data_IF_238367192399
#
_entry.id   IF_238367192399
#
_cell.length_a   1.000
_cell.length_b   1.000
_cell.length_c   1.000
_cell.angle_alpha   90.00
_cell.angle_beta   90.00
_cell.angle_gamma   90.00
#
_symmetry.space_group_name_H-M   'P 1'
#
loop_
_entity.id
_entity.type
_entity.pdbx_description
1 polymer ?
#
# COMPACT_ATOMS: atom_id res chain seq x y z
N UNK A 1 22.77 -1.38 -33.67
CA UNK A 1 23.05 -0.35 -32.51
C UNK A 1 22.19 1.10 -32.35
N UNK A 2 22.00 1.68 -33.42
CA UNK A 2 20.92 3.09 -33.16
C UNK A 2 19.52 2.97 -33.10
N UNK A 3 18.86 1.73 -33.49
CA UNK A 3 17.60 1.45 -33.46
C UNK A 3 16.68 0.90 -32.60
N UNK A 4 18.18 0.57 -31.17
CA UNK A 4 17.40 0.19 -29.83
C UNK A 4 17.57 1.25 -28.20
N UNK A 5 18.46 2.47 -29.06
CA UNK A 5 18.52 4.10 -28.21
C UNK A 5 16.96 4.44 -28.78
N UNK A 6 16.16 4.54 -29.58
CA UNK A 6 15.74 5.13 -29.97
C UNK A 6 14.32 4.53 -29.18
N UNK A 7 13.88 3.38 -29.20
CA UNK A 7 12.87 2.83 -28.35
C UNK A 7 12.99 3.26 -26.68
N UNK A 8 14.49 3.31 -26.39
CA UNK A 8 14.31 3.53 -24.80
C UNK A 8 14.38 5.11 -24.86
N UNK A 9 14.59 5.87 -25.72
CA UNK A 9 13.55 7.47 -25.75
C UNK A 9 12.24 7.61 -25.75
N UNK A 10 11.73 6.62 -26.19
CA UNK A 10 10.48 6.75 -26.70
C UNK A 10 9.59 6.33 -25.35
N UNK A 11 9.79 5.48 -24.37
CA UNK A 11 9.76 5.11 -23.31
C UNK A 11 9.69 6.12 -21.67
N UNK A 12 10.52 6.80 -21.87
CA UNK A 12 11.17 7.71 -21.29
C UNK A 12 10.18 8.82 -21.01
N UNK A 13 9.45 9.08 -22.47
CA UNK A 13 8.95 10.62 -22.84
C UNK A 13 7.53 10.55 -22.54
N UNK A 14 6.98 9.57 -22.10
CA UNK A 14 5.24 9.15 -21.60
C UNK A 14 5.22 8.90 -20.56
N UNK A 15 6.32 9.09 -19.77
CA UNK A 15 6.22 9.13 -18.35
C UNK A 15 6.16 10.58 -17.44
N UNK A 16 6.22 11.38 -18.41
CA UNK A 16 6.07 13.22 -18.28
C UNK A 16 5.26 13.88 -18.55
N UNK A 17 4.27 13.44 -18.57
CA UNK A 17 3.13 14.21 -19.14
C UNK A 17 1.84 13.87 -18.41
N UNK A 18 2.34 14.55 -16.72
CA UNK A 18 1.43 14.37 -15.85
C UNK A 18 1.18 14.78 -14.63
N UNK A 19 2.42 14.93 -14.26
CA UNK A 19 2.11 15.85 -12.98
C UNK A 19 2.14 17.22 -12.56
N UNK A 20 1.28 17.48 -12.23
CA UNK A 20 0.64 19.10 -11.48
C UNK A 20 1.30 18.55 -10.62
N UNK A 21 2.33 19.94 -10.19
CA UNK A 21 3.35 20.55 -9.24
C UNK A 21 2.79 20.98 -7.71
N UNK A 22 1.82 20.11 -7.41
CA UNK A 22 1.32 20.28 -6.40
C UNK A 22 0.76 18.85 -5.34
N UNK A 23 2.35 18.11 -5.03
CA UNK A 23 2.76 16.98 -4.72
C UNK A 23 2.71 17.72 -3.13
N UNK A 24 2.02 17.36 -2.32
CA UNK A 24 2.34 17.65 -0.78
C UNK A 24 3.38 16.86 -0.31
N UNK A 25 3.70 17.76 0.80
CA UNK A 25 5.05 16.78 1.74
C UNK A 25 5.08 15.45 2.37
N UNK A 26 3.82 15.01 2.33
CA UNK A 26 2.84 13.77 2.73
C UNK A 26 3.00 13.01 1.31
N UNK A 27 2.35 13.38 0.15
CA UNK A 27 2.83 13.17 -0.91
C UNK A 27 4.36 12.62 -1.48
N UNK A 28 5.01 13.33 -0.91
CA UNK A 28 6.40 12.87 -1.21
C UNK A 28 7.26 11.79 -0.29
N UNK A 29 6.63 11.87 0.59
CA UNK A 29 7.15 10.84 1.31
C UNK A 29 6.95 9.44 1.47
N UNK A 30 5.14 9.37 0.86
CA UNK A 30 4.79 8.49 0.52
C UNK A 30 5.15 7.82 -0.35
N UNK A 31 5.75 7.89 -1.80
CA UNK A 31 6.32 8.08 -2.83
C UNK A 31 7.77 7.16 -2.15
N UNK A 32 8.23 8.52 -1.38
CA UNK A 32 9.77 7.61 -1.58
C UNK A 32 9.68 6.26 -0.36
N UNK A 33 8.97 6.38 0.98
CA UNK A 33 8.59 4.94 1.49
C UNK A 33 8.26 3.98 0.39
N UNK A 34 7.62 3.97 -0.66
CA UNK A 34 7.05 3.09 -1.42
C UNK A 34 8.21 2.34 -2.23
N UNK A 35 8.90 3.54 -2.84
CA UNK A 35 10.54 2.84 -3.56
C UNK A 35 10.90 2.34 -2.87
N UNK A 36 11.51 2.71 -1.33
CA UNK A 36 12.27 2.33 -0.30
C UNK A 36 11.69 0.94 -0.61
N UNK A 37 10.23 0.72 -0.05
CA UNK A 37 9.82 -0.59 0.52
C UNK A 37 9.84 -2.00 -0.95
N UNK A 38 9.95 -1.15 -2.15
CA UNK A 38 9.96 -2.02 -3.69
C UNK A 38 11.49 -2.56 -3.68
N UNK A 39 12.45 -1.64 -3.57
CA UNK A 39 13.76 -2.29 -3.50
C UNK A 39 14.49 -3.21 -2.75
N UNK A 40 13.76 -2.89 -1.32
CA UNK A 40 14.08 -3.68 -0.25
C UNK A 40 13.41 -4.89 -0.32
N UNK A 41 11.96 -4.93 -0.51
CA UNK A 41 11.08 -6.22 -0.88
C UNK A 41 11.88 -7.53 -2.28
N UNK A 42 12.28 -6.68 -3.22
CA UNK A 42 12.57 -7.07 -4.55
C UNK A 42 13.68 -8.09 -4.47
N UNK A 43 15.38 -7.12 -3.07
CA UNK A 43 16.23 -7.98 -2.55
C UNK A 43 16.06 -8.78 -1.77
N UNK A 44 15.44 -8.71 -0.47
CA UNK A 44 14.85 -9.79 0.09
C UNK A 44 13.90 -11.05 -0.22
N UNK A 45 13.19 -10.84 -0.68
CA UNK A 45 12.71 -12.19 -1.86
C UNK A 45 13.47 -12.91 -2.86
N UNK A 46 14.52 -11.96 -3.86
CA UNK A 46 14.99 -12.36 -4.74
C UNK A 46 14.54 -12.64 -6.10
N UNK A 47 13.51 -11.40 -6.54
CA UNK A 47 12.63 -11.25 -7.34
C UNK A 47 13.72 -11.52 -8.73
N UNK A 48 13.77 -12.19 -9.67
CA UNK A 48 14.46 -12.17 -11.39
C UNK A 48 13.31 -10.67 -12.06
N UNK A 49 14.06 -9.76 -12.76
CA UNK A 49 13.43 -9.52 -13.54
C UNK A 49 12.02 -9.47 -13.97
N UNK A 50 12.27 -11.07 -14.49
CA UNK A 50 10.70 -11.65 -15.27
C UNK A 50 9.76 -11.64 -14.17
N UNK A 51 10.09 -12.22 -13.12
CA UNK A 51 8.71 -12.37 -11.68
C UNK A 51 8.65 -11.36 -11.71
N UNK A 52 9.52 -10.03 -11.11
CA UNK A 52 9.15 -8.52 -10.49
C UNK A 52 8.26 -7.69 -11.48
N UNK A 53 8.60 -8.36 -13.23
CA UNK A 53 7.72 -7.54 -13.87
C UNK A 53 6.26 -8.36 -13.93
N UNK A 54 5.25 -9.24 -13.67
CA UNK A 54 4.21 -9.69 -13.58
C UNK A 54 3.96 -9.44 -12.21
N UNK A 55 5.28 -9.86 -10.80
CA UNK A 55 4.64 -9.66 -9.46
C UNK A 55 3.92 -8.00 -9.11
N UNK A 56 5.05 -7.14 -9.78
CA UNK A 56 4.63 -5.79 -8.84
C UNK A 56 3.52 -4.92 -9.19
N UNK A 57 2.58 -5.55 -10.79
CA UNK A 57 1.25 -4.76 -11.04
C UNK A 57 0.11 -4.84 -10.09
N UNK A 58 0.67 -6.50 -9.30
CA UNK A 58 -0.49 -6.98 -8.63
C UNK A 58 -0.59 -6.80 -7.13
N UNK A 59 1.00 -6.61 -6.85
CA UNK A 59 0.87 -5.67 -5.37
C UNK A 59 0.67 -4.77 -5.39
N UNK A 60 0.73 -4.15 -6.39
CA UNK A 60 0.33 -2.71 -6.35
C UNK A 60 -1.17 -2.37 -6.47
N UNK A 61 -1.97 -3.18 -7.06
CA UNK A 61 -3.36 -3.33 -7.24
C UNK A 61 -3.72 -4.08 -5.83
N UNK A 62 -3.27 -4.86 -4.94
CA UNK A 62 -3.53 -5.51 -3.84
C UNK A 62 -3.39 -4.41 -2.67
N UNK A 63 -2.47 -3.72 -2.80
CA UNK A 63 -2.01 -2.70 -1.44
C UNK A 63 -3.10 -1.60 -1.59
N UNK A 64 -3.74 -1.44 -3.02
CA UNK A 64 -4.23 0.08 -3.34
C UNK A 64 -5.95 -0.77 -3.04
N UNK A 65 -6.41 -1.72 -3.25
CA UNK A 65 -7.22 -2.11 -2.90
C UNK A 65 -7.40 -2.56 -1.51
N UNK A 66 -6.53 -2.86 -0.41
CA UNK A 66 -6.62 -3.37 0.63
C UNK A 66 -6.16 -1.48 1.42
N UNK A 67 -6.36 -0.06 1.44
CA UNK A 67 -6.15 0.95 1.38
C UNK A 67 -7.27 1.53 1.27
N UNK A 68 -7.77 1.18 0.39
CA UNK A 68 -9.58 1.51 0.30
C UNK A 68 -10.10 1.27 0.96
N UNK A 69 -10.07 -0.21 1.78
CA UNK A 69 -11.25 -1.25 2.58
C UNK A 69 -10.40 -0.70 3.73
N UNK A 70 -9.24 -0.50 4.38
CA UNK A 70 -8.61 0.57 4.94
C UNK A 70 -9.76 1.81 5.95
N UNK A 71 -9.22 1.91 4.35
CA UNK A 71 -10.25 4.08 4.75
C UNK A 71 -11.33 3.90 4.86
N UNK A 72 -12.38 3.09 4.27
CA UNK A 72 -13.74 2.72 4.67
C UNK A 72 -14.04 2.09 6.07
N UNK A 73 -13.61 0.89 6.84
CA UNK A 73 -13.45 1.03 7.86
C UNK A 73 -13.28 1.80 8.39
N UNK A 74 -11.95 2.85 8.91
CA UNK A 74 -11.47 3.76 9.50
C UNK A 74 -12.81 5.28 9.26
N UNK A 75 -13.64 5.29 8.25
CA UNK A 75 -14.47 6.28 7.86
C UNK A 75 -16.03 5.76 8.66
N UNK A 76 -15.91 4.55 8.99
CA UNK A 76 -17.51 3.66 9.23
C UNK A 76 -17.16 3.93 11.18
N UNK A 77 -15.95 3.37 11.54
CA UNK A 77 -15.50 3.83 12.83
C UNK A 77 -15.71 5.29 13.13
N UNK A 78 -15.51 6.20 12.81
CA UNK A 78 -15.38 7.72 12.87
C UNK A 78 -16.86 7.81 12.76
N UNK A 79 -17.70 7.50 12.00
CA UNK A 79 -19.56 7.71 11.80
C UNK A 79 -20.14 7.21 13.09
N UNK A 80 -20.02 5.77 13.52
CA UNK A 80 -20.04 4.88 14.80
C UNK A 80 -19.86 6.12 15.93
N UNK A 81 -18.51 6.63 16.14
CA UNK A 81 -17.82 7.01 17.44
C UNK A 81 -18.66 8.35 17.89
N UNK A 82 -19.16 9.04 16.29
CA UNK A 82 -19.25 10.52 16.67
C UNK A 82 -20.81 10.04 17.04
N UNK A 83 -21.63 8.93 16.40
CA UNK A 83 -23.16 9.22 16.77
C UNK A 83 -22.97 8.75 18.21
N UNK A 84 -21.79 7.91 19.16
CA UNK A 84 -22.12 7.77 20.11
C UNK A 84 -21.75 9.16 20.83
N UNK A 85 -21.14 9.67 20.64
CA UNK A 85 -20.72 11.42 20.90
C UNK A 85 -22.06 12.61 21.32
N UNK A 86 -23.03 12.17 20.24
CA UNK A 86 -23.87 13.06 19.63
C UNK A 86 -25.10 12.20 20.65
N UNK A 87 -25.00 11.14 21.20
CA UNK A 87 -25.85 10.47 21.75
C UNK A 87 -27.48 9.87 20.92
N UNK A 88 -27.28 9.17 19.43
CA UNK A 88 -27.84 9.00 18.41
C UNK A 88 -28.96 8.29 19.13
N UNK A 89 -29.72 8.08 18.69
CA UNK A 89 -30.56 6.43 18.91
C UNK A 89 -29.99 5.34 18.56
N UNK A 90 -30.61 4.29 19.87
CA UNK A 90 -29.95 3.02 19.88
C UNK A 90 -30.23 2.47 18.15
N UNK A 91 -31.31 2.62 17.23
CA UNK A 91 -31.46 2.03 16.29
C UNK A 91 -30.39 2.61 14.79
N UNK A 92 -29.74 3.89 15.37
CA UNK A 92 -29.07 4.83 14.50
C UNK A 92 -27.52 3.81 15.03
N UNK A 93 -27.35 3.97 15.97
CA UNK A 93 -25.98 3.36 16.16
C UNK A 93 -25.97 2.04 16.44
N UNK A 94 -27.18 1.13 16.09
CA UNK A 94 -26.90 -0.62 15.63
C UNK A 94 -26.55 -0.27 14.23
N UNK A 95 -26.92 0.43 13.32
CA UNK A 95 -26.95 0.78 12.20
C UNK A 95 -25.46 1.01 11.63
N UNK A 96 -25.10 1.74 12.46
CA UNK A 96 -23.22 2.59 12.31
C UNK A 96 -22.84 0.92 12.85
N UNK A 97 -23.04 0.15 13.58
CA UNK A 97 -22.14 -0.88 13.99
C UNK A 97 -22.19 -2.03 12.96
N UNK A 98 -23.56 -2.26 12.75
CA UNK A 98 -23.69 -2.64 11.56
C UNK A 98 -22.24 -2.85 10.05
N UNK A 99 -22.52 -1.39 10.11
CA UNK A 99 -21.79 -0.55 8.76
C UNK A 99 -20.12 -0.97 8.98
N UNK A 100 -19.43 -0.68 10.17
CA UNK A 100 -18.21 -0.89 10.58
C UNK A 100 -17.93 -2.19 10.10
N UNK A 101 -19.01 -2.94 10.96
CA UNK A 101 -18.84 -4.96 10.73
C UNK A 101 -18.62 -5.34 9.32
N UNK A 102 -19.15 -4.30 8.96
CA UNK A 102 -19.13 -4.86 7.58
C UNK A 102 -17.59 -4.82 6.22
N UNK A 103 -17.75 -3.42 6.70
CA UNK A 103 -15.86 -3.01 6.58
C UNK A 103 -14.83 -3.31 7.22
N UNK A 104 -15.33 -4.21 8.25
CA UNK A 104 -13.99 -5.43 8.76
C UNK A 104 -13.74 -6.04 7.80
N UNK A 105 -15.13 -6.77 7.58
CA UNK A 105 -15.15 -8.05 7.53
C UNK A 105 -14.87 -8.15 5.71
N UNK A 106 -14.96 -7.10 4.96
CA UNK A 106 -14.67 -6.73 3.73
C UNK A 106 -13.46 -6.52 3.73
N UNK A 107 -12.58 -5.97 4.44
CA UNK A 107 -10.97 -5.49 4.72
C UNK A 107 -10.52 -7.31 4.46
N UNK A 108 -11.14 -8.21 5.75
CA UNK A 108 -10.26 -9.17 5.55
C UNK A 108 -10.33 -10.48 5.17
N UNK A 109 -11.42 -10.10 4.20
CA UNK A 109 -11.81 -11.12 2.83
C UNK A 109 -10.84 -10.86 2.13
N UNK A 110 -10.15 -9.16 1.81
CA UNK A 110 -8.93 -8.99 0.83
C UNK A 110 -8.03 -9.63 1.43
N UNK A 111 -7.36 -9.44 2.74
CA UNK A 111 -6.34 -9.88 3.36
C UNK A 111 -6.06 -11.06 3.04
N UNK A 112 -7.31 -11.88 3.17
CA UNK A 112 -7.29 -13.66 3.16
C UNK A 112 -7.04 -13.93 1.57
N UNK A 113 -7.72 -13.27 0.62
CA UNK A 113 -7.12 -13.40 -0.64
C UNK A 113 -5.82 -12.96 -1.35
N UNK A 114 -5.11 -12.70 -0.81
CA UNK A 114 -3.99 -11.45 -1.20
C UNK A 114 -2.85 -13.17 -1.55
N UNK A 115 -2.64 -14.10 -0.71
CA UNK A 115 -1.75 -15.08 -0.69
C UNK A 115 -2.26 -16.08 -1.66
N UNK A 116 -2.80 -16.10 -2.47
CA UNK A 116 -3.55 -16.79 -3.82
C UNK A 116 -3.05 -16.05 -4.71
N UNK A 117 -3.45 -14.43 -4.81
CA UNK A 117 -2.91 -13.27 -5.56
C UNK A 117 -1.41 -13.83 -5.95
N UNK A 118 -0.38 -13.61 -4.62
CA UNK A 118 0.40 -13.93 -4.89
C UNK A 118 1.03 -15.35 -5.42
N UNK A 119 0.83 -16.25 -4.81
CA UNK A 119 0.80 -17.83 -5.40
C UNK A 119 0.81 -17.71 -6.93
N UNK A 120 -0.30 -17.31 -7.55
CA UNK A 120 -0.50 -17.72 -9.02
C UNK A 120 0.65 -16.61 -9.88
N UNK A 121 1.58 -16.05 -9.38
CA UNK A 121 2.69 -15.43 -10.13
C UNK A 121 4.13 -15.77 -9.84
N UNK A 122 4.25 -16.17 -7.95
CA UNK A 122 5.09 -16.34 -7.58
C UNK A 122 5.53 -17.92 -7.10
N UNK A 123 6.52 -18.72 -7.14
CA UNK A 123 6.61 -19.70 -6.42
C UNK A 123 6.45 -19.48 -4.57
N UNK A 124 5.78 -21.00 -4.33
CA UNK A 124 5.41 -20.57 -2.60
C UNK A 124 6.54 -20.15 -1.96
N UNK A 125 7.34 -20.19 -1.94
CA UNK A 125 8.66 -20.04 -0.99
C UNK A 125 9.08 -18.67 -1.08
N UNK A 126 8.96 -17.91 -2.40
CA UNK A 126 9.28 -16.63 -2.66
C UNK A 126 7.87 -15.66 -2.01
N UNK A 127 6.60 -16.28 -1.86
CA UNK A 127 5.57 -15.80 -1.34
C UNK A 127 6.04 -15.68 0.21
N UNK A 128 6.50 -17.09 1.05
CA UNK A 128 6.61 -17.02 2.43
C UNK A 128 8.01 -15.91 2.44
N UNK A 129 8.93 -15.93 1.48
CA UNK A 129 9.70 -14.93 1.89
C UNK A 129 9.31 -12.93 2.13
N UNK A 130 8.09 -13.10 0.69
CA UNK A 130 7.49 -12.00 0.82
C UNK A 130 7.04 -11.62 2.13
N UNK A 131 6.25 -12.22 3.21
CA UNK A 131 5.44 -11.93 4.27
C UNK A 131 6.60 -11.90 5.10
N UNK A 132 7.92 -12.16 4.52
CA UNK A 132 8.69 -12.60 6.32
C UNK A 132 9.20 -10.99 5.71
N UNK A 133 10.07 -10.41 4.62
CA UNK A 133 10.46 -9.38 4.15
C UNK A 133 9.71 -7.89 4.50
N UNK A 134 8.25 -8.43 4.58
CA UNK A 134 7.42 -6.73 4.62
C UNK A 134 7.19 -6.62 5.87
N UNK A 135 7.36 -7.71 6.63
CA UNK A 135 7.39 -7.51 8.32
C UNK A 135 8.19 -7.11 8.74
N UNK A 136 9.72 -7.44 8.28
CA UNK A 136 10.97 -7.38 8.80
C UNK A 136 10.98 -5.05 8.12
N UNK A 137 10.65 -5.22 6.61
CA UNK A 137 10.29 -3.37 6.57
C UNK A 137 9.50 -2.84 7.56
N UNK A 138 8.11 -3.43 8.07
CA UNK A 138 7.76 -2.95 8.68
C UNK A 138 8.00 -2.58 10.16
N UNK A 139 8.97 -3.25 10.79
CA UNK A 139 9.68 -2.97 12.21
C UNK A 139 10.63 -2.47 11.74
N UNK A 140 11.41 -2.29 10.62
CA UNK A 140 12.34 -1.25 10.59
C UNK A 140 11.87 0.61 10.34
N UNK A 141 10.73 0.42 9.84
CA UNK A 141 9.96 1.61 9.00
C UNK A 141 9.45 2.07 11.06
N UNK A 142 9.02 1.18 11.74
CA UNK A 142 8.73 1.83 13.31
C UNK A 142 9.56 2.02 13.75
N UNK A 143 11.01 1.68 14.08
CA UNK A 143 12.03 1.59 14.63
C UNK A 143 12.55 2.98 14.02
N UNK A 144 12.44 3.45 12.93
CA UNK A 144 13.39 4.90 12.20
C UNK A 144 12.00 6.09 13.08
N UNK A 145 10.77 5.75 12.89
CA UNK A 145 9.94 6.60 13.61
C UNK A 145 10.04 6.54 15.07
N UNK A 146 10.36 5.63 15.88
CA UNK A 146 10.59 5.84 16.97
C UNK A 146 11.98 6.79 17.43
N UNK A 147 13.06 6.33 16.81
CA UNK A 147 14.51 7.21 16.59
C UNK A 147 14.47 8.43 15.96
N UNK A 148 13.32 9.20 15.27
CA UNK A 148 13.34 10.33 15.22
C UNK A 148 13.51 10.68 13.77
N UNK A 149 13.89 9.49 12.93
CA UNK A 149 14.54 9.42 11.65
C UNK A 149 13.43 9.75 10.33
N UNK A 150 12.14 9.09 10.96
CA UNK A 150 10.94 9.29 10.22
C UNK A 150 10.16 10.43 10.14
N UNK A 151 10.69 11.20 10.73
CA UNK A 151 9.32 12.54 10.42
C UNK A 151 9.49 13.33 9.38
N UNK A 152 9.02 13.84 8.65
CA UNK A 152 8.70 15.17 7.53
C UNK A 152 9.27 15.99 8.35
N UNK A 153 10.32 16.25 8.08
CA UNK A 153 11.22 17.57 8.46
C UNK A 153 10.39 19.05 7.36
N UNK A 154 10.27 20.08 8.32
CA UNK A 154 9.18 21.25 7.64
C UNK A 154 10.41 21.72 6.91
N UNK A 155 10.40 21.81 5.62
CA UNK A 155 11.06 22.65 5.15
C UNK A 155 10.99 23.79 5.42
N UNK A 156 13.06 24.67 5.82
CA UNK A 156 12.97 25.57 6.00
C UNK A 156 13.03 26.85 4.92
#
# INVERSE_FOLDING_TARGET
MKKIATILAALAAMVCMGFSANASVADDWKEKMMAEKIAFLTLEVGLTPEEAQVFWPIYNQVEKEKDEAMLNVIKAYKEMSKALDEKKSEKEVATLLDKYLEAQRRLNEIENGIAAKYKAVLPVEKVAKLYVADEKFRRQQIRKLHDGEGKPQPKR
#
